data_IF_696120796362
#
_entry.id   IF_696120796362
#
_cell.length_a   1.000
_cell.length_b   1.000
_cell.length_c   1.000
_cell.angle_alpha   90.00
_cell.angle_beta   90.00
_cell.angle_gamma   90.00
#
_symmetry.space_group_name_H-M   'P 1'
#
loop_
_entity.id
_entity.type
_entity.pdbx_description
1 polymer ?
#
# COMPACT_ATOMS: atom_id res chain seq x y z
N UNK A 1 41.97 3.94 -17.96
CA UNK A 1 41.39 5.31 -17.62
C UNK A 1 40.16 5.83 -17.73
N UNK A 2 39.67 5.46 -18.94
CA UNK A 2 37.83 6.25 -18.52
C UNK A 2 37.05 5.11 -17.80
N UNK A 3 37.43 4.13 -17.79
CA UNK A 3 36.85 3.36 -17.08
C UNK A 3 36.54 3.79 -15.76
N UNK A 4 37.27 4.69 -14.93
CA UNK A 4 37.08 5.44 -13.51
C UNK A 4 36.04 6.12 -13.34
N UNK A 5 36.05 7.20 -14.42
CA UNK A 5 34.79 7.74 -14.95
C UNK A 5 33.70 6.86 -15.21
N UNK A 6 33.63 6.01 -15.75
CA UNK A 6 32.36 5.16 -15.83
C UNK A 6 31.92 4.44 -14.49
N UNK A 7 32.93 4.12 -13.63
CA UNK A 7 32.97 3.85 -11.92
C UNK A 7 32.29 4.65 -11.47
N UNK A 8 32.44 5.54 -11.46
CA UNK A 8 31.70 6.62 -10.78
C UNK A 8 30.41 6.30 -10.71
N UNK A 9 29.70 7.35 -12.36
CA UNK A 9 28.74 7.48 -12.82
C UNK A 9 27.95 6.12 -12.39
N UNK A 10 28.34 4.72 -12.51
CA UNK A 10 26.98 3.72 -11.60
C UNK A 10 26.81 3.50 -10.36
N UNK A 11 27.50 4.24 -9.78
CA UNK A 11 27.43 4.49 -8.20
C UNK A 11 26.29 5.58 -7.73
N UNK A 12 26.38 6.10 -9.03
CA UNK A 12 24.92 7.22 -7.84
C UNK A 12 23.71 6.62 -8.59
N UNK A 13 23.77 6.24 -10.12
CA UNK A 13 22.45 5.74 -10.62
C UNK A 13 21.85 4.42 -9.81
N UNK A 14 22.79 3.38 -8.77
CA UNK A 14 22.25 2.85 -8.29
C UNK A 14 21.83 3.01 -7.28
N UNK A 15 22.45 4.39 -6.11
CA UNK A 15 21.66 4.99 -4.86
C UNK A 15 20.37 5.09 -5.86
N UNK A 16 19.84 6.26 -6.96
CA UNK A 16 18.94 6.71 -6.81
C UNK A 16 17.81 5.57 -7.42
N UNK A 17 17.92 4.60 -7.64
CA UNK A 17 17.64 3.82 -8.50
C UNK A 17 16.83 3.18 -7.14
N UNK A 18 17.64 2.58 -6.08
CA UNK A 18 17.07 1.89 -4.34
C UNK A 18 16.01 2.98 -4.22
N UNK A 19 16.73 4.35 -4.32
CA UNK A 19 15.60 5.08 -3.97
C UNK A 19 14.29 4.93 -4.60
N UNK A 20 14.23 5.02 -5.86
CA UNK A 20 13.05 4.73 -6.63
C UNK A 20 12.14 3.65 -6.65
N UNK A 21 13.35 2.39 -6.15
CA UNK A 21 12.25 1.50 -5.99
C UNK A 21 12.14 0.93 -4.82
N UNK A 22 11.04 1.99 -4.16
CA UNK A 22 9.91 2.13 -2.99
C UNK A 22 8.37 1.17 -3.41
N UNK A 23 8.03 0.28 -2.73
CA UNK A 23 6.70 -0.39 -2.92
C UNK A 23 5.59 0.06 -2.95
N UNK A 24 4.97 -0.05 -3.62
CA UNK A 24 3.47 0.20 -4.18
C UNK A 24 2.83 0.17 -2.72
N UNK A 25 1.74 0.19 -2.02
CA UNK A 25 0.59 0.06 -0.64
C UNK A 25 -0.27 0.03 -1.61
N UNK A 26 -1.45 -0.76 -2.08
CA UNK A 26 -2.56 -0.79 -2.07
C UNK A 26 -3.09 -1.48 -0.89
N UNK A 27 -4.16 0.11 -0.22
CA UNK A 27 -4.73 0.12 1.08
C UNK A 27 -6.28 -0.20 0.87
N UNK A 28 -7.02 -0.77 1.85
CA UNK A 28 -8.26 -0.71 2.24
C UNK A 28 -8.29 -0.98 3.87
N UNK A 29 -9.35 -0.01 4.26
CA UNK A 29 -9.62 -0.34 6.10
C UNK A 29 -10.76 -1.28 5.82
N UNK A 30 -11.07 -2.55 6.11
CA UNK A 30 -11.96 -3.53 7.15
C UNK A 30 -12.97 -3.63 5.66
N UNK A 31 -12.78 -3.51 4.36
CA UNK A 31 -13.85 -3.97 3.39
C UNK A 31 -12.80 -4.39 1.91
N UNK A 32 -13.59 -4.91 1.20
CA UNK A 32 -12.60 -4.80 -0.18
C UNK A 32 -12.23 -4.22 -0.80
N UNK A 33 -11.28 -4.28 -1.85
CA UNK A 33 -10.55 -3.44 -2.57
C UNK A 33 -11.85 -2.98 -3.86
N UNK A 34 -11.26 -2.10 -4.12
CA UNK A 34 -12.00 -1.12 -5.71
C UNK A 34 -11.05 -2.00 -6.57
N UNK A 35 -11.89 -2.26 -7.79
CA UNK A 35 -11.50 -3.03 -8.60
C UNK A 35 -10.48 -1.88 -9.63
N UNK A 36 -11.00 -0.20 -9.79
CA UNK A 36 -10.01 0.33 -10.37
C UNK A 36 -8.75 0.39 -9.53
N UNK A 37 -9.11 0.93 -7.78
CA UNK A 37 -7.65 1.15 -7.59
C UNK A 37 -6.76 -0.10 -7.21
N UNK A 38 -7.18 -1.71 -7.72
CA UNK A 38 -6.20 -2.51 -7.94
C UNK A 38 -5.36 -2.86 -9.46
N UNK A 39 -5.97 -2.23 -10.35
CA UNK A 39 -6.12 -2.18 -11.54
C UNK A 39 -4.39 -0.84 -11.37
N UNK A 40 -5.07 0.25 -11.30
CA UNK A 40 -4.11 1.12 -10.76
C UNK A 40 -2.81 0.72 -9.94
N UNK A 41 -2.81 0.01 -8.95
CA UNK A 41 -1.73 -0.24 -7.89
C UNK A 41 -1.34 -1.49 -8.81
N UNK A 42 -1.66 -2.16 -9.84
CA UNK A 42 -0.93 -3.14 -10.12
C UNK A 42 0.10 -2.50 -11.26
N UNK A 43 -0.48 -1.66 -11.91
CA UNK A 43 0.16 -1.12 -12.94
C UNK A 43 1.18 -0.23 -12.58
N UNK A 44 1.11 0.72 -11.80
CA UNK A 44 2.15 1.45 -11.09
C UNK A 44 2.81 0.82 -10.83
N UNK A 45 2.89 -1.05 -9.77
CA UNK A 45 3.99 -1.32 -9.55
C UNK A 45 4.74 -1.68 -10.68
N UNK A 46 4.29 -2.57 -11.95
CA UNK A 46 4.84 -2.82 -13.21
C UNK A 46 5.49 -1.80 -13.55
N UNK A 47 5.31 -0.64 -13.58
CA UNK A 47 5.40 0.32 -14.83
C UNK A 47 6.84 0.71 -13.77
N UNK A 48 6.71 1.17 -12.55
CA UNK A 48 7.74 1.60 -11.67
C UNK A 48 8.69 0.08 -11.54
N UNK A 49 8.43 -1.40 -11.95
CA UNK A 49 9.47 -1.87 -11.33
C UNK A 49 9.66 -2.11 -9.94
N UNK A 50 8.03 -2.51 -9.05
CA UNK A 50 8.75 -2.49 -7.88
C UNK A 50 7.70 -3.21 -7.20
N UNK A 51 7.73 -3.65 -6.01
CA UNK A 51 6.48 -5.14 -5.31
C UNK A 51 5.46 -4.31 -4.74
N UNK A 52 4.56 -4.89 -4.71
CA UNK A 52 2.89 -4.06 -4.97
C UNK A 52 2.93 -5.03 -3.08
N UNK A 53 2.24 -4.11 -2.71
CA UNK A 53 2.02 -4.73 -1.08
C UNK A 53 0.80 -4.86 -0.68
N UNK A 54 -0.41 -5.62 -0.72
CA UNK A 54 -1.90 -5.54 -0.91
C UNK A 54 -2.04 -5.78 0.79
N UNK A 55 -2.50 -4.20 0.97
CA UNK A 55 -2.21 -4.07 2.72
C UNK A 55 -4.51 -3.84 2.81
N UNK A 56 -4.36 -4.57 4.01
CA UNK A 56 -5.60 -4.79 5.20
C UNK A 56 -5.67 -3.89 6.35
N UNK A 57 -5.78 -2.87 6.31
CA UNK A 57 -5.70 -2.39 7.66
C UNK A 57 -7.33 -2.86 8.56
N UNK A 58 -7.21 -3.36 9.56
CA UNK A 58 -8.72 -3.64 10.15
C UNK A 58 -8.57 -2.89 11.48
N UNK A 59 -9.60 -2.20 11.57
CA UNK A 59 -10.07 -1.33 12.78
C UNK A 59 -10.50 -2.35 14.17
N UNK A 60 -9.86 -2.14 15.09
CA UNK A 60 -10.05 -2.56 16.24
C UNK A 60 -10.94 -2.20 17.39
N UNK A 61 -11.58 -2.40 17.66
CA UNK A 61 -12.08 -1.62 19.45
C UNK A 61 -11.54 -1.41 19.97
N UNK A 62 -11.63 -0.06 20.78
CA UNK A 62 -10.54 0.21 21.68
C UNK A 62 -9.84 -0.85 22.75
N UNK A 63 -11.13 -0.70 23.35
CA UNK A 63 -11.48 -1.85 24.59
C UNK A 63 -10.95 -3.04 24.05
N UNK A 64 -10.20 -3.72 24.66
CA UNK A 64 -9.65 -5.05 24.56
C UNK A 64 -8.74 -5.28 23.24
N UNK A 65 -8.33 -4.13 22.53
CA UNK A 65 -7.38 -4.13 21.31
C UNK A 65 -6.54 -5.13 21.28
N UNK A 66 -5.84 -5.13 22.61
CA UNK A 66 -4.50 -6.27 22.66
C UNK A 66 -4.50 -7.66 22.22
N UNK A 67 -5.80 -7.93 22.77
CA UNK A 67 -6.53 -9.11 22.91
C UNK A 67 -7.08 -9.70 22.06
N UNK A 68 -7.41 -8.81 21.34
CA UNK A 68 -8.63 -9.01 19.89
C UNK A 68 -7.18 -8.61 18.48
N UNK A 69 -6.23 -7.99 18.45
CA UNK A 69 -5.62 -8.17 17.42
C UNK A 69 -4.63 -9.57 17.27
N UNK A 70 -4.42 -10.34 18.72
CA UNK A 70 -3.66 -11.54 18.32
C UNK A 70 -4.63 -12.48 17.47
N UNK A 71 -5.88 -12.55 17.28
CA UNK A 71 -6.80 -13.56 17.11
C UNK A 71 -7.53 -12.99 15.91
N UNK A 72 -7.81 -11.59 15.70
CA UNK A 72 -8.28 -10.62 14.54
C UNK A 72 -7.46 -10.80 12.91
N UNK A 73 -8.51 -11.85 12.22
CA UNK A 73 -8.01 -12.21 10.69
C UNK A 73 -8.44 -11.22 9.78
N UNK A 74 -9.33 -10.46 10.24
CA UNK A 74 -10.34 -9.36 9.01
C UNK A 74 -11.10 -10.14 8.45
N UNK A 75 -12.11 -9.57 7.56
CA UNK A 75 -13.22 -10.56 6.58
C UNK A 75 -13.02 -11.63 6.22
N UNK A 76 -12.69 -13.04 6.34
CA UNK A 76 -12.52 -13.72 4.95
C UNK A 76 -12.69 -13.61 3.99
N UNK A 77 -13.89 -12.74 3.01
CA UNK A 77 -14.05 -12.28 2.09
C UNK A 77 -12.92 -11.26 1.31
N UNK A 78 -12.70 -10.33 2.06
CA UNK A 78 -11.76 -9.79 1.63
C UNK A 78 -10.00 -10.36 1.65
N UNK A 79 -10.11 -11.18 2.83
CA UNK A 79 -8.34 -12.15 2.79
C UNK A 79 -8.21 -12.32 1.48
N UNK A 80 -9.69 -13.25 1.03
CA UNK A 80 -9.62 -13.50 0.14
C UNK A 80 -9.49 -13.24 -1.64
N UNK A 81 -9.85 -11.95 -1.55
CA UNK A 81 -9.43 -11.08 -2.14
C UNK A 81 -8.11 -10.32 -2.39
N UNK A 82 -7.03 -10.48 -1.42
CA UNK A 82 -6.16 -10.06 -0.85
C UNK A 82 -5.24 -10.95 -1.79
N UNK A 83 -5.76 -12.41 -1.51
CA UNK A 83 -4.70 -13.51 -2.70
C UNK A 83 -5.12 -13.51 -3.99
N UNK A 84 -6.42 -13.10 -4.03
CA UNK A 84 -6.56 -12.98 -5.82
C UNK A 84 -6.08 -12.08 -6.56
N UNK A 85 -5.91 -10.59 -5.57
CA UNK A 85 -4.99 -9.43 -6.17
C UNK A 85 -3.18 -9.76 -6.27
N UNK A 86 -2.87 -10.65 -5.31
CA UNK A 86 -1.52 -10.94 -5.49
C UNK A 86 -1.18 -11.91 -6.22
N UNK A 87 -2.17 -13.15 -6.29
CA UNK A 87 -2.10 -13.49 -7.53
C UNK A 87 -1.91 -13.13 -9.14
N UNK A 88 -3.05 -12.17 -9.12
CA UNK A 88 -3.13 -11.12 -10.44
C UNK A 88 -1.80 -10.79 -10.66
N UNK A 89 -1.13 -10.00 -9.87
CA UNK A 89 -0.10 -9.07 -9.74
C UNK A 89 1.06 -10.10 -10.16
N UNK A 90 1.21 -11.02 -9.76
CA UNK A 90 2.30 -11.73 -9.74
C UNK A 90 2.38 -12.71 -11.18
N UNK A 91 1.20 -12.76 -11.71
CA UNK A 91 1.17 -13.19 -12.96
C UNK A 91 1.62 -12.00 -13.58
N UNK A 92 1.08 -11.12 -13.59
CA UNK A 92 1.73 -10.20 -14.61
C UNK A 92 2.88 -9.59 -14.61
N UNK A 93 3.36 -10.52 -13.65
CA UNK A 93 4.72 -10.02 -13.41
C UNK A 93 5.17 -9.10 -12.13
N UNK A 94 4.74 -9.05 -11.45
CA UNK A 94 5.10 -7.80 -10.22
C UNK A 94 5.40 -8.72 -8.88
N UNK A 95 6.33 -8.49 -8.26
CA UNK A 95 6.20 -9.37 -7.25
C UNK A 95 5.19 -8.50 -6.32
N UNK A 96 4.61 -9.31 -5.36
CA UNK A 96 3.53 -8.86 -4.78
C UNK A 96 3.40 -9.99 -3.43
N UNK A 97 3.16 -9.54 -2.26
CA UNK A 97 2.63 -9.68 -1.26
C UNK A 97 1.56 -8.95 -0.57
N UNK A 98 1.33 -10.08 0.61
CA UNK A 98 -0.30 -9.47 1.61
C UNK A 98 0.36 -8.74 2.89
N UNK A 99 -0.31 -8.01 3.07
CA UNK A 99 0.33 -6.90 4.11
C UNK A 99 -0.88 -6.98 5.06
N UNK A 100 -1.13 -7.26 6.92
CA UNK A 100 -2.05 -7.25 7.24
C UNK A 100 -2.17 -6.58 8.90
N UNK A 101 -2.32 -5.36 9.26
CA UNK A 101 -2.14 -4.62 10.49
C UNK A 101 -3.83 -4.45 11.02
N UNK A 102 -3.68 -4.68 12.51
CA UNK A 102 -4.75 -4.17 13.14
C UNK A 102 -4.37 -2.91 13.82
N UNK A 103 -5.55 -2.40 14.15
CA UNK A 103 -5.28 -1.11 15.23
C UNK A 103 -6.28 -0.68 15.31
N UNK A 104 -6.53 -0.03 17.11
CA UNK A 104 -8.11 0.93 16.84
C UNK A 104 -7.94 2.58 16.42
N UNK A 105 -6.56 2.53 15.61
CA UNK A 105 -6.32 3.95 14.88
C UNK A 105 -5.75 3.62 13.58
N UNK A 106 -6.41 2.81 12.27
CA UNK A 106 -5.24 2.44 11.49
C UNK A 106 -4.83 3.07 10.69
N UNK A 107 -5.56 4.94 10.92
CA UNK A 107 -4.80 5.97 9.76
C UNK A 107 -3.65 5.93 10.78
N UNK A 108 -3.43 5.98 11.62
CA UNK A 108 -2.40 6.80 12.32
C UNK A 108 -1.11 5.81 12.62
N UNK A 109 -1.64 4.37 12.57
CA UNK A 109 -0.89 3.11 12.11
C UNK A 109 -0.23 3.23 11.13
N UNK A 110 -0.96 3.83 9.95
CA UNK A 110 -0.87 3.15 8.39
C UNK A 110 0.69 4.11 8.08
N UNK A 111 0.81 5.70 9.31
CA UNK A 111 2.28 6.46 8.65
C UNK A 111 3.29 5.68 9.34
N UNK A 112 3.15 4.67 10.36
CA UNK A 112 4.41 3.71 10.88
C UNK A 112 4.81 2.82 9.75
N UNK A 113 3.70 2.12 8.63
CA UNK A 113 3.66 1.23 8.28
C UNK A 113 5.03 1.82 6.77
N UNK A 114 4.06 2.99 6.32
CA UNK A 114 4.77 3.86 4.90
C UNK A 114 6.34 3.96 5.43
N UNK A 115 6.88 4.69 6.77
CA UNK A 115 7.92 4.58 6.96
C UNK A 115 8.54 3.52 6.94
N UNK A 116 8.27 2.71 7.91
CA UNK A 116 8.74 1.29 8.43
C UNK A 116 9.51 0.33 7.04
N UNK A 117 8.25 0.37 6.18
CA UNK A 117 8.43 -0.15 4.48
C UNK A 117 8.69 0.74 3.48
N UNK A 118 9.06 2.02 3.63
CA UNK A 118 9.54 2.59 2.96
C UNK A 118 8.80 2.81 1.56
N UNK A 119 7.20 2.74 1.94
CA UNK A 119 6.79 2.67 0.67
C UNK A 119 6.65 3.97 -0.45
N UNK A 120 6.38 3.75 -1.30
CA UNK A 120 7.10 5.16 -2.53
C UNK A 120 5.19 5.83 -2.81
N UNK A 121 4.71 4.83 -2.74
CA UNK A 121 3.22 5.24 -3.45
C UNK A 121 2.04 4.73 -2.70
N UNK A 122 1.00 5.14 -1.96
CA UNK A 122 -0.26 4.46 -1.29
C UNK A 122 -1.51 5.10 -2.30
N UNK A 123 -1.74 3.54 -2.76
CA UNK A 123 -2.86 3.69 -3.49
C UNK A 123 -4.47 3.41 -2.63
N UNK A 124 -5.05 4.26 -2.25
CA UNK A 124 -6.15 4.21 -1.08
C UNK A 124 -7.48 3.64 -2.14
N UNK A 125 -7.35 2.12 -1.92
CA UNK A 125 -8.56 1.64 -2.22
C UNK A 125 -9.57 0.96 -1.83
N UNK A 126 -10.15 1.37 -0.98
CA UNK A 126 -11.28 0.93 -0.59
C UNK A 126 -13.07 1.08 -1.51
N UNK A 127 -13.62 -0.01 -1.59
CA UNK A 127 -14.51 0.19 -3.19
C UNK A 127 -15.69 0.75 -2.14
N UNK A 128 -15.44 2.02 -3.14
CA UNK A 128 -16.43 3.22 -2.77
C UNK A 128 -17.42 3.52 -2.28
N UNK A 129 -18.19 2.18 -2.92
CA UNK A 129 -19.84 2.01 -3.17
C UNK A 129 -19.86 1.65 -1.53
N UNK A 130 -18.84 0.62 -0.77
CA UNK A 130 -19.03 0.18 0.45
C UNK A 130 -18.66 1.04 1.52
N UNK A 131 -17.63 2.10 1.19
CA UNK A 131 -16.95 2.90 1.89
C UNK A 131 -17.86 3.90 2.60
N UNK A 132 -18.50 4.93 1.50
CA UNK A 132 -19.04 5.87 1.40
C UNK A 132 -18.06 7.05 0.70
N UNK A 133 -18.84 7.80 -0.02
CA UNK A 133 -18.44 9.42 -0.87
C UNK A 133 -17.48 9.88 0.08
N UNK A 134 -18.30 10.46 1.29
CA UNK A 134 -17.68 11.46 2.49
C UNK A 134 -16.54 11.14 3.09
N UNK A 135 -16.84 9.71 3.39
CA UNK A 135 -15.77 8.67 4.42
C UNK A 135 -14.21 8.67 3.63
N UNK A 136 -14.30 8.40 2.19
CA UNK A 136 -13.62 8.27 1.65
C UNK A 136 -12.76 9.30 1.17
N UNK A 137 -13.43 10.53 0.97
CA UNK A 137 -12.82 11.74 0.54
C UNK A 137 -11.84 12.23 2.13
N UNK A 138 -12.68 12.45 2.98
CA UNK A 138 -11.84 12.74 4.10
C UNK A 138 -10.59 12.01 4.61
N UNK A 139 -10.53 10.50 4.40
CA UNK A 139 -9.60 9.78 4.92
C UNK A 139 -8.95 10.13 3.86
N UNK A 140 -8.42 10.06 2.41
CA UNK A 140 -7.72 10.70 1.26
C UNK A 140 -7.06 11.91 1.89
N UNK A 141 -7.86 12.54 2.44
CA UNK A 141 -7.02 13.80 1.95
C UNK A 141 -6.54 14.06 3.79
N UNK A 142 -6.81 12.87 4.87
CA UNK A 142 -6.26 12.81 5.68
C UNK A 142 -4.39 11.98 5.71
N UNK A 143 -4.70 10.93 4.64
CA UNK A 143 -3.92 10.26 4.26
C UNK A 143 -2.86 11.20 3.60
N UNK A 144 -3.31 11.96 2.69
CA UNK A 144 -2.17 12.77 1.77
C UNK A 144 -1.51 13.54 2.59
N UNK A 145 -2.45 14.39 3.37
CA UNK A 145 -1.72 15.44 4.39
C UNK A 145 -0.21 15.47 4.98
N UNK A 146 -0.46 13.79 5.74
CA UNK A 146 0.46 13.48 6.66
C UNK A 146 1.19 12.02 5.94
N UNK A 147 0.98 11.89 5.08
CA UNK A 147 1.68 10.45 4.70
C UNK A 147 3.32 11.13 3.77
N UNK A 148 4.27 10.89 4.05
CA UNK A 148 5.66 11.29 3.77
C UNK A 148 5.88 9.99 2.36
N UNK A 149 4.59 10.26 1.41
CA UNK A 149 4.88 9.60 0.16
C UNK A 149 3.89 9.98 -0.73
N UNK A 150 3.85 9.52 -2.10
CA UNK A 150 2.49 10.34 -2.87
C UNK A 150 1.41 9.31 -2.77
N UNK A 151 0.46 9.77 -2.54
CA UNK A 151 -1.18 9.32 -2.40
C UNK A 151 -1.76 8.99 -3.66
N UNK A 152 -2.08 8.13 -4.29
CA UNK A 152 -2.93 8.11 -4.88
C UNK A 152 -4.73 7.37 -4.76
N UNK A 153 -5.56 7.89 -5.31
CA UNK A 153 -5.77 8.99 -6.39
C UNK A 153 -5.55 10.03 -5.94
N UNK A 154 -4.91 11.37 -6.84
CA UNK A 154 -4.75 12.50 -6.79
C UNK A 154 -6.05 13.50 -5.88
N UNK A 155 -7.22 13.07 -6.77
CA UNK A 155 -8.63 14.15 -6.74
C UNK A 155 -9.63 12.95 -5.98
N UNK A 156 -9.92 13.63 -4.88
CA UNK A 156 -11.28 12.65 -4.28
C UNK A 156 -12.67 12.68 -4.52
#
# INVERSE_FOLDING_TARGET
>A
MTSAVRDRAPAAPVADERTERRPVLLLSFDILFDEQAIDDAIGFALEAGVELLVCLANTLPTANANAAARRHMGNPVVREQMLEIVRLARDAGAEAQQLVYNSPRPISALFGVVRDRRIGLVVFGPNRRSYGRLRFRWHLRRIRRNADCLVWPLEA
#
